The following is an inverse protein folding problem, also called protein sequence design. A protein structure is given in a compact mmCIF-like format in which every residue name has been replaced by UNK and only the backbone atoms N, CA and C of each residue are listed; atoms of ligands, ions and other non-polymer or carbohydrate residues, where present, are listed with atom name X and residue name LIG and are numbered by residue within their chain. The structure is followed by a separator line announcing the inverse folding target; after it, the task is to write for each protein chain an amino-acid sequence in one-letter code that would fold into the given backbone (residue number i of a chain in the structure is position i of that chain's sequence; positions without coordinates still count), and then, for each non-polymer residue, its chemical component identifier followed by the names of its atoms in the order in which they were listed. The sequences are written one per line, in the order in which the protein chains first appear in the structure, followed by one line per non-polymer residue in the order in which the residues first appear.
data_IF_446946013025
#
_entry.id   IF_446946013025
#
_cell.length_a   1.000
_cell.length_b   1.000
_cell.length_c   1.000
_cell.angle_alpha   90.00
_cell.angle_beta   90.00
_cell.angle_gamma   90.00
#
_symmetry.space_group_name_H-M   'P 1'
#
loop_
_entity.id
_entity.type
_entity.pdbx_description
1 polymer ?
#
# COMPACT_ATOMS: atom_id res chain seq x y z
N UNK A 1 29.07 -14.86 -6.72
CA UNK A 1 27.65 -14.37 -7.36
C UNK A 1 27.38 -13.80 -6.42
N UNK A 2 26.85 -12.38 -5.91
CA UNK A 2 25.94 -11.96 -5.41
C UNK A 2 24.26 -12.45 -5.51
N UNK A 3 23.78 -13.07 -4.68
CA UNK A 3 22.12 -13.56 -4.60
C UNK A 3 21.40 -12.66 -4.91
N UNK A 4 20.52 -13.27 -5.81
CA UNK A 4 19.74 -12.02 -6.05
C UNK A 4 18.80 -11.84 -5.26
N UNK A 5 18.92 -10.81 -4.63
CA UNK A 5 18.31 -9.51 -4.05
C UNK A 5 16.58 -9.76 -4.54
N UNK A 6 16.42 -10.42 -3.64
CA UNK A 6 14.86 -10.82 -4.13
C UNK A 6 13.82 -9.70 -2.99
N UNK A 7 13.50 -8.16 -3.22
CA UNK A 7 12.82 -7.49 -3.01
C UNK A 7 11.67 -8.05 -3.88
N UNK A 8 10.30 -7.68 -2.42
CA UNK A 8 8.61 -8.11 -2.69
C UNK A 8 8.33 -6.66 -2.38
N UNK A 9 7.30 -6.17 -3.22
CA UNK A 9 6.46 -5.11 -2.89
C UNK A 9 5.12 -5.56 -2.83
N UNK A 10 4.37 -5.24 -1.93
CA UNK A 10 3.17 -4.94 -1.20
C UNK A 10 2.32 -3.75 -1.35
N UNK A 11 1.21 -3.89 -1.29
CA UNK A 11 0.36 -2.85 -1.67
C UNK A 11 -1.09 -2.98 -0.96
N UNK A 12 -1.22 -2.50 0.27
CA UNK A 12 -2.16 -1.85 1.02
C UNK A 12 -3.08 -1.11 0.94
N UNK A 13 -4.76 -1.40 0.70
CA UNK A 13 -5.29 0.04 0.65
C UNK A 13 -6.38 -0.33 1.90
N UNK A 14 -7.08 0.59 2.01
CA UNK A 14 -7.92 1.09 3.06
C UNK A 14 -9.17 1.40 2.87
N UNK A 15 -10.06 1.09 3.38
CA UNK A 15 -11.72 1.66 3.50
C UNK A 15 -11.98 1.99 4.77
N UNK A 16 -13.00 2.67 4.57
CA UNK A 16 -13.96 3.11 5.47
C UNK A 16 -14.69 2.19 6.05
N UNK A 17 -14.60 1.39 7.10
CA UNK A 17 -15.56 0.56 7.99
C UNK A 17 -16.11 0.67 8.85
N UNK A 18 -17.16 0.40 9.30
CA UNK A 18 -18.16 1.32 10.57
C UNK A 18 -19.11 0.84 10.89
N UNK A 19 -19.71 0.69 12.14
CA UNK A 19 -21.21 0.66 12.76
C UNK A 19 -21.65 1.93 12.77
N UNK A 20 -23.33 1.96 12.74
CA UNK A 20 -23.66 3.56 12.60
C UNK A 20 -23.60 4.26 13.86
N UNK A 21 -22.92 5.42 13.77
CA UNK A 21 -21.92 6.29 14.93
C UNK A 21 -20.94 6.70 14.58
N UNK A 22 -19.77 5.43 14.14
CA UNK A 22 -18.31 5.70 13.99
C UNK A 22 -17.87 4.65 12.58
N UNK A 23 -17.10 5.40 11.97
CA UNK A 23 -15.93 4.85 11.04
C UNK A 23 -14.76 5.26 11.22
N UNK A 24 -14.09 4.13 10.35
CA UNK A 24 -12.62 4.04 11.07
C UNK A 24 -11.95 3.76 9.77
N UNK A 25 -10.54 3.69 9.33
CA UNK A 25 -10.19 3.05 8.40
C UNK A 25 -9.57 1.51 8.47
N UNK A 26 -10.24 0.82 7.68
CA UNK A 26 -9.80 -0.86 7.89
C UNK A 26 -9.03 -1.22 6.54
N UNK A 27 -8.16 -2.17 6.90
CA UNK A 27 -7.67 -2.49 5.48
C UNK A 27 -7.88 -3.26 4.76
N UNK A 28 -8.54 -3.15 3.60
CA UNK A 28 -9.13 -4.37 2.27
C UNK A 28 -8.34 -5.35 2.20
N UNK A 29 -7.13 -5.43 2.19
CA UNK A 29 -6.18 -6.49 2.06
C UNK A 29 -4.57 -6.14 1.67
N UNK A 30 -3.85 -7.12 1.88
CA UNK A 30 -2.30 -7.14 1.38
C UNK A 30 -2.61 -7.49 -0.22
N UNK A 31 -2.14 -6.92 -1.13
CA UNK A 31 -1.96 -7.63 -2.66
C UNK A 31 -0.07 -7.10 -2.97
N UNK A 32 0.48 -8.70 -2.90
CA UNK A 32 1.78 -8.61 -3.25
C UNK A 32 1.90 -8.38 -5.06
N UNK A 33 2.47 -7.22 -5.04
CA UNK A 33 3.11 -6.57 -6.50
C UNK A 33 4.02 -7.17 -6.80
N UNK A 34 4.17 -7.09 -8.38
CA UNK A 34 5.22 -8.19 -9.13
C UNK A 34 6.38 -7.30 -9.50
N UNK A 35 6.36 -5.81 -9.25
CA UNK A 35 7.31 -4.63 -9.25
C UNK A 35 6.89 -3.35 -8.54
N UNK A 36 8.27 -2.45 -8.10
CA UNK A 36 7.87 -1.61 -8.07
C UNK A 36 6.95 -0.45 -8.68
N UNK A 37 6.72 -0.64 -9.71
CA UNK A 37 5.82 0.50 -10.71
C UNK A 37 4.08 -0.28 -10.57
N UNK A 38 4.22 -1.48 -10.55
CA UNK A 38 2.57 -1.96 -9.76
C UNK A 38 2.34 -1.63 -9.22
N UNK A 39 3.16 -1.57 -7.93
CA UNK A 39 2.76 -1.17 -6.66
C UNK A 39 2.04 0.54 -6.89
N UNK A 40 3.06 1.37 -6.80
CA UNK A 40 3.03 2.55 -7.34
C UNK A 40 2.05 3.48 -8.29
N UNK A 41 1.77 2.36 -9.54
CA UNK A 41 0.38 2.81 -10.44
C UNK A 41 -0.75 1.71 -9.47
N UNK A 42 -0.74 1.13 -8.41
CA UNK A 42 -1.93 1.35 -8.05
C UNK A 42 -2.12 2.35 -6.74
N UNK A 43 -1.04 3.00 -6.42
CA UNK A 43 -1.22 3.82 -5.07
C UNK A 43 -1.71 5.08 -5.91
N UNK A 44 -1.22 5.10 -6.76
CA UNK A 44 -1.64 6.46 -8.03
C UNK A 44 -3.14 6.23 -8.67
N UNK A 45 -4.01 5.17 -8.05
CA UNK A 45 -5.23 5.09 -8.60
C UNK A 45 -5.83 5.37 -7.20
N UNK A 46 -5.88 4.94 -6.31
CA UNK A 46 -6.28 5.44 -5.03
C UNK A 46 -6.06 7.13 -4.46
N UNK A 47 -4.87 6.92 -4.94
CA UNK A 47 -4.63 8.93 -5.38
C UNK A 47 -5.56 9.75 -5.73
N UNK A 48 -5.84 9.24 -7.04
CA UNK A 48 -6.77 9.98 -7.73
C UNK A 48 -8.22 9.75 -8.13
N UNK A 49 -8.52 8.80 -7.06
CA UNK A 49 -10.15 8.53 -6.45
C UNK A 49 -10.30 7.81 -7.61
N UNK A 50 -9.89 7.12 -8.47
CA UNK A 50 -10.04 5.78 -9.02
C UNK A 50 -10.90 4.81 -8.77
N UNK A 51 -10.67 4.28 -7.68
CA UNK A 51 -11.21 3.49 -6.35
C UNK A 51 -11.68 3.74 -5.51
N UNK A 52 -12.84 3.22 -4.83
CA UNK A 52 -13.39 3.53 -3.67
C UNK A 52 -12.82 3.15 -2.47
N UNK A 53 -11.64 2.86 -2.38
CA UNK A 53 -10.02 3.00 -1.25
C UNK A 53 -10.17 4.47 -0.86
N UNK A 54 -10.13 4.45 0.56
CA UNK A 54 -9.87 5.99 1.05
C UNK A 54 -8.30 6.53 1.18
N UNK A 55 -7.41 5.36 1.41
CA UNK A 55 -6.18 5.33 1.68
C UNK A 55 -5.18 4.21 0.95
N UNK A 56 -4.08 4.28 0.67
CA UNK A 56 -3.11 3.08 0.40
C UNK A 56 -1.62 3.52 0.96
N UNK A 57 -0.87 2.25 0.99
CA UNK A 57 0.46 2.34 1.61
C UNK A 57 1.40 1.36 0.94
N UNK A 58 2.45 1.37 0.32
CA UNK A 58 3.04 0.55 -0.48
C UNK A 58 4.58 0.33 0.40
N UNK A 59 4.14 -0.84 0.45
CA UNK A 59 5.97 -1.31 1.44
C UNK A 59 6.49 -2.42 0.52
N UNK A 60 8.24 -2.22 1.09
CA UNK A 60 9.19 -2.87 0.26
C UNK A 60 9.96 -3.82 1.41
N UNK A 61 9.45 -4.81 1.23
CA UNK A 61 10.04 -6.35 1.62
C UNK A 61 11.51 -6.42 1.16
N UNK A 62 12.81 -6.45 1.74
CA UNK A 62 13.88 -6.84 1.27
C UNK A 62 14.93 -7.41 2.07
N UNK A 63 16.51 -7.86 1.52
CA UNK A 63 17.03 -8.92 2.81
C UNK A 63 18.16 -7.86 2.88
N UNK A 64 18.79 -7.25 4.21
CA UNK A 64 19.73 -6.52 4.16
C UNK A 64 21.41 -7.10 3.44
N UNK A 65 22.43 -6.04 3.27
CA UNK A 65 23.70 -6.91 3.17
C UNK A 65 24.21 -7.76 4.65
N UNK A 66 23.66 -7.40 5.86
CA UNK A 66 23.61 -8.34 6.98
C UNK A 66 22.85 -9.71 6.74
N UNK A 67 22.14 -9.66 6.00
CA UNK A 67 21.20 -11.34 5.63
C UNK A 67 20.20 -11.15 6.91
N UNK A 68 19.31 -9.44 7.19
CA UNK A 68 18.25 -9.71 8.36
C UNK A 68 17.73 -9.04 7.21
N UNK A 69 15.97 -9.30 7.63
CA UNK A 69 14.89 -9.12 6.84
C UNK A 69 14.62 -7.63 7.44
N UNK A 70 14.01 -6.78 6.24
CA UNK A 70 14.03 -5.31 6.29
C UNK A 70 12.24 -4.94 5.58
N UNK A 71 12.07 -4.28 6.37
CA UNK A 71 10.97 -3.53 5.35
C UNK A 71 10.90 -2.04 5.47
N UNK A 72 10.72 -1.58 4.23
CA UNK A 72 10.50 -0.10 4.22
C UNK A 72 9.14 0.61 3.59
N UNK A 73 8.69 1.37 3.97
CA UNK A 73 7.47 2.31 3.44
C UNK A 73 7.76 2.71 2.22
N UNK A 74 7.98 3.01 1.18
CA UNK A 74 8.06 3.42 -0.19
C UNK A 74 7.36 4.59 -0.32
N UNK A 75 6.12 4.88 -0.48
CA UNK A 75 5.15 5.75 -0.48
C UNK A 75 4.16 5.61 0.17
N UNK A 76 2.97 6.39 0.81
CA UNK A 76 1.59 6.27 1.10
C UNK A 76 0.68 7.49 0.93
N UNK A 77 -0.24 7.55 0.83
CA UNK A 77 -1.61 8.48 0.59
C UNK A 77 -2.57 8.06 1.53
N UNK A 78 -2.54 8.96 2.59
CA UNK A 78 -3.30 9.20 3.56
C UNK A 78 -4.78 9.35 3.63
N UNK A 79 -6.18 9.17 4.58
CA UNK A 79 -7.39 9.83 3.55
C UNK A 79 -7.33 10.68 2.65
N UNK A 80 -7.87 10.10 1.70
CA UNK A 80 -8.20 10.92 0.52
C UNK A 80 -9.78 11.54 0.54
N UNK A 81 -9.78 13.25 0.76
CA UNK A 81 -11.48 13.04 1.05
C UNK A 81 -12.28 13.09 0.25
N UNK A 82 -13.09 12.32 0.13
CA UNK A 82 -14.15 12.16 -0.93
C UNK A 82 -15.06 13.39 -1.10
N UNK A 83 -14.57 14.34 -1.83
CA UNK A 83 -15.77 15.67 -1.98
C UNK A 83 -16.91 14.80 -2.15
N UNK A 84 -17.65 14.90 -1.81
CA UNK A 84 -18.86 14.72 -2.25
C UNK A 84 -19.48 15.81 -3.14
N UNK A 85 -19.82 15.58 -3.91
CA UNK A 85 -20.40 16.51 -5.43
C UNK A 85 -21.71 16.12 -4.80
#
# INVERSE_FOLDING_TARGET
MPAPQTETYVFQSYKLEGKPGAQYPWPTGLVHCRSRQDALMRLYKVKSGLTDDIGASVFRFYVGEDGAPRTETVDEVGQVAVVQA
#
